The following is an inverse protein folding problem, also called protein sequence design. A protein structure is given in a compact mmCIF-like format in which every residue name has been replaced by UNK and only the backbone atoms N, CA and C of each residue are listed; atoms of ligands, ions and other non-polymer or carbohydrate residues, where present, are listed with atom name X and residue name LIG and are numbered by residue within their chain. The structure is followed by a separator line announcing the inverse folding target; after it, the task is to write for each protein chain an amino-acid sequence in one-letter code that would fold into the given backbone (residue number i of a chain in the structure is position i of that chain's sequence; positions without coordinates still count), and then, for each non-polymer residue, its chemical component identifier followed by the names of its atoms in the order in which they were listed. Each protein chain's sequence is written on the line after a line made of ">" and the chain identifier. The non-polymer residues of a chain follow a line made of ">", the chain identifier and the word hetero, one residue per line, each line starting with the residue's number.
data_IF_215052613294
#
_entry.id   IF_215052613294
#
_cell.length_a   1.000
_cell.length_b   1.000
_cell.length_c   1.000
_cell.angle_alpha   90.00
_cell.angle_beta   90.00
_cell.angle_gamma   90.00
#
_symmetry.space_group_name_H-M   'P 1'
#
loop_
_entity.id
_entity.type
_entity.pdbx_description
1 polymer ?
#
# COMPACT_ATOMS: atom_id res chain seq x y z
N UNK A 1 -9.83 -8.22 34.65
CA UNK A 1 -11.55 -7.82 33.62
C UNK A 1 -10.48 -8.10 32.08
N UNK A 2 -10.79 -9.02 31.18
CA UNK A 2 -10.71 -9.41 30.40
C UNK A 2 -11.31 -9.08 28.75
N UNK A 3 -11.08 -8.37 27.76
CA UNK A 3 -11.46 -8.34 26.43
C UNK A 3 -10.90 -8.86 25.35
N UNK A 4 -11.60 -9.41 24.24
CA UNK A 4 -10.94 -9.67 23.34
C UNK A 4 -11.84 -8.76 22.20
N UNK A 5 -10.91 -8.16 21.27
CA UNK A 5 -11.41 -7.52 20.14
C UNK A 5 -11.30 -7.54 19.36
N UNK A 6 -11.59 -7.73 17.96
CA UNK A 6 -11.34 -7.83 16.68
C UNK A 6 -10.43 -6.55 15.67
N UNK A 7 -9.59 -7.07 15.20
CA UNK A 7 -8.91 -5.80 14.35
C UNK A 7 -8.14 -6.61 13.26
N UNK A 8 -7.37 -5.81 12.47
CA UNK A 8 -6.73 -6.22 11.36
C UNK A 8 -5.36 -5.50 11.61
N UNK A 9 -4.06 -6.31 11.26
CA UNK A 9 -2.73 -5.94 10.92
C UNK A 9 -2.29 -6.10 9.65
N UNK A 10 -1.46 -5.22 8.54
CA UNK A 10 -0.96 -5.06 7.16
C UNK A 10 0.50 -5.46 6.97
N UNK A 11 0.38 -6.53 6.24
CA UNK A 11 1.63 -7.17 6.03
C UNK A 11 1.94 -7.40 4.60
N UNK A 12 2.81 -6.40 4.26
CA UNK A 12 3.13 -5.95 2.83
C UNK A 12 1.95 -5.73 1.65
N UNK A 13 1.08 -6.74 1.38
CA UNK A 13 -0.15 -5.75 0.42
C UNK A 13 -0.96 -6.37 1.33
N UNK A 14 -1.35 -6.81 1.99
CA UNK A 14 -2.41 -8.08 2.71
C UNK A 14 -2.50 -7.42 3.79
N UNK A 15 -3.94 -7.31 4.73
CA UNK A 15 -4.26 -7.53 5.51
C UNK A 15 -4.02 -9.18 6.34
N UNK A 16 -4.19 -9.27 7.92
CA UNK A 16 -4.12 -10.10 8.58
C UNK A 16 -4.69 -9.90 9.75
N UNK A 17 -5.77 -11.13 9.68
CA UNK A 17 -6.72 -10.88 11.27
C UNK A 17 -5.82 -10.73 12.04
N UNK A 18 -6.43 -10.39 13.66
CA UNK A 18 -5.73 -10.48 14.69
C UNK A 18 -7.10 -10.29 15.54
N UNK A 19 -6.36 -10.47 17.45
CA UNK A 19 -7.52 -10.13 17.99
C UNK A 19 -6.55 -9.47 18.61
N UNK A 20 -7.00 -8.21 19.52
CA UNK A 20 -6.32 -7.51 20.59
C UNK A 20 -7.01 -7.74 22.04
N UNK A 21 -6.38 -8.44 22.72
CA UNK A 21 -6.59 -9.35 24.25
C UNK A 21 -6.48 -7.94 24.94
N UNK A 22 -7.58 -7.36 26.07
CA UNK A 22 -6.86 -6.18 26.82
C UNK A 22 -7.13 -7.06 27.71
N UNK A 23 -6.46 -6.76 29.04
CA UNK A 23 -6.68 -7.44 30.44
C UNK A 23 -5.99 -6.61 31.73
N UNK A 24 -7.22 -6.27 32.35
CA UNK A 24 -6.75 -5.02 33.84
C UNK A 24 -6.92 -5.65 34.57
N UNK A 25 -5.65 -6.16 35.14
CA UNK A 25 -5.50 -6.78 36.23
C UNK A 25 -5.02 -5.44 37.61
N UNK A 26 -4.77 -6.29 38.90
CA UNK A 26 -4.28 -6.03 40.29
C UNK A 26 -3.01 -5.50 40.26
N UNK A 27 -2.66 -4.25 40.81
CA UNK A 27 -1.12 -4.48 40.60
C UNK A 27 -0.66 -2.62 40.45
N UNK A 28 0.45 -2.48 40.88
CA UNK A 28 0.72 -0.82 40.45
C UNK A 28 0.55 -0.66 39.24
N UNK A 29 0.06 1.00 38.89
CA UNK A 29 0.13 1.22 37.35
C UNK A 29 0.70 0.73 36.35
N UNK A 30 0.47 0.10 35.32
CA UNK A 30 1.95 -0.08 33.68
C UNK A 30 0.95 -0.26 32.95
N UNK A 31 1.50 0.22 31.72
CA UNK A 31 0.86 -0.50 30.46
C UNK A 31 2.06 -1.26 29.86
N UNK A 32 1.39 -2.42 29.25
CA UNK A 32 2.25 -3.71 28.79
C UNK A 32 2.08 -3.63 27.18
N UNK A 33 2.28 -3.97 26.06
CA UNK A 33 1.77 -4.26 24.87
C UNK A 33 2.79 -5.92 24.50
N UNK A 34 2.39 -7.12 24.28
CA UNK A 34 2.56 -7.95 23.54
C UNK A 34 2.39 -8.31 22.71
N UNK A 35 2.98 -10.02 21.95
CA UNK A 35 2.64 -10.15 20.75
C UNK A 35 3.15 -9.73 19.57
N UNK A 36 4.84 -9.40 19.50
CA UNK A 36 5.21 -9.00 18.63
C UNK A 36 4.90 -7.50 18.09
N UNK A 37 4.80 -6.29 19.09
CA UNK A 37 4.72 -5.11 18.61
C UNK A 37 5.71 -4.27 17.95
N UNK A 38 5.67 -3.44 17.56
CA UNK A 38 6.45 -2.64 15.87
C UNK A 38 6.14 -1.65 17.07
N UNK A 39 7.29 -0.18 16.58
CA UNK A 39 7.12 1.31 17.25
C UNK A 39 6.02 1.47 17.68
N UNK A 40 5.17 2.03 16.09
CA UNK A 40 3.37 2.12 16.21
C UNK A 40 2.64 1.90 17.22
N UNK A 41 2.96 0.49 17.12
CA UNK A 41 2.20 0.16 18.16
C UNK A 41 2.84 0.27 19.80
N UNK A 42 3.85 0.50 19.94
CA UNK A 42 4.02 0.96 21.66
C UNK A 42 3.48 2.36 22.01
N UNK A 43 3.67 3.13 20.94
CA UNK A 43 2.95 4.38 20.96
C UNK A 43 2.09 4.32 21.60
N UNK A 44 1.03 3.79 20.60
CA UNK A 44 -0.24 3.57 20.79
C UNK A 44 -1.16 3.74 22.65
N UNK A 45 -0.08 3.75 23.24
CA UNK A 45 -0.54 3.89 25.08
C UNK A 45 -1.00 5.17 25.44
N UNK A 46 -0.13 6.22 24.88
CA UNK A 46 0.12 8.02 24.94
C UNK A 46 -1.23 8.40 24.00
N UNK A 47 -1.29 7.37 22.37
CA UNK A 47 -2.85 7.87 21.95
C UNK A 47 -3.94 7.54 22.79
N UNK A 48 -4.14 6.15 22.68
CA UNK A 48 -4.99 5.42 23.15
C UNK A 48 -5.29 6.69 24.72
N UNK A 49 -4.78 6.64 25.66
CA UNK A 49 -5.07 7.54 27.08
C UNK A 49 -5.45 8.50 26.96
N UNK A 50 -4.74 9.70 25.86
CA UNK A 50 -5.16 10.90 25.73
C UNK A 50 -6.57 10.77 24.82
N UNK A 51 -6.84 9.85 23.96
CA UNK A 51 -7.78 9.77 23.44
C UNK A 51 -9.39 9.59 24.11
N UNK A 52 -8.97 7.88 25.07
CA UNK A 52 -10.08 8.38 26.32
C UNK A 52 -10.22 9.54 26.99
N UNK A 53 -9.02 9.89 28.02
CA UNK A 53 -9.35 11.28 28.55
C UNK A 53 -10.04 12.42 27.74
N UNK A 54 -9.69 12.72 26.61
CA UNK A 54 -10.23 13.77 25.89
C UNK A 54 -12.16 13.35 25.41
N UNK A 55 -12.33 12.28 25.95
CA UNK A 55 -13.56 11.38 25.28
C UNK A 55 -14.58 11.07 26.60
N UNK A 56 -14.09 11.84 27.60
CA UNK A 56 -14.61 11.73 29.23
C UNK A 56 -14.49 10.03 29.93
N UNK A 57 -13.63 9.37 29.41
CA UNK A 57 -13.68 8.25 29.69
C UNK A 57 -12.12 7.96 30.76
N UNK A 58 -12.81 7.65 31.88
CA UNK A 58 -11.36 7.34 32.76
C UNK A 58 -10.30 6.66 32.37
N UNK A 59 -8.54 6.79 32.59
CA UNK A 59 -7.51 5.64 32.34
C UNK A 59 -7.58 4.74 33.61
N UNK A 60 -7.50 3.16 33.67
CA UNK A 60 -7.64 2.59 34.74
C UNK A 60 -6.11 2.64 35.08
N UNK A 61 -6.24 3.49 36.74
CA UNK A 61 -5.10 3.40 37.04
C UNK A 61 -4.51 2.14 37.60
N UNK A 62 -4.16 0.88 37.15
CA UNK A 62 -4.35 -0.71 37.67
C UNK A 62 -3.30 -1.27 36.45
N UNK A 63 -2.91 -2.31 36.42
CA UNK A 63 -1.79 -3.09 35.15
C UNK A 63 -2.77 -3.24 34.27
N UNK A 64 -2.51 -2.80 33.09
CA UNK A 64 -2.69 -2.89 32.00
C UNK A 64 -1.85 -3.91 30.99
N UNK A 65 -2.51 -5.14 30.26
CA UNK A 65 -1.67 -5.83 29.82
C UNK A 65 -2.66 -6.20 28.06
N UNK A 66 -1.86 -5.45 27.08
CA UNK A 66 -2.32 -5.97 26.16
C UNK A 66 -1.71 -6.61 25.01
N UNK A 67 -2.20 -7.82 24.63
CA UNK A 67 -1.82 -8.85 24.14
C UNK A 67 -1.88 -8.84 22.24
N UNK A 68 -1.27 -9.04 21.60
CA UNK A 68 -1.71 -8.49 19.87
C UNK A 68 -1.64 -10.61 19.43
N UNK A 69 -3.07 -10.93 19.41
CA UNK A 69 -2.86 -12.55 19.10
C UNK A 69 -3.19 -12.37 17.90
N UNK A 70 -2.59 -13.45 17.10
CA UNK A 70 -2.72 -14.07 16.05
C UNK A 70 -1.64 -14.01 14.91
N UNK A 71 -0.96 -14.76 14.27
CA UNK A 71 0.18 -14.81 12.91
C UNK A 71 1.03 -14.88 14.12
N UNK A 72 2.14 -15.55 13.21
CA UNK A 72 3.58 -15.30 13.84
C UNK A 72 4.53 -13.86 13.92
N UNK A 73 3.47 -13.13 13.02
CA UNK A 73 4.54 -11.91 12.59
C UNK A 73 4.33 -10.78 12.77
N UNK A 74 5.16 -9.58 12.95
CA UNK A 74 5.70 -8.62 13.56
C UNK A 74 3.75 -7.83 13.51
N UNK A 75 2.90 -7.38 14.58
CA UNK A 75 1.99 -6.52 14.17
C UNK A 75 2.55 -5.15 14.05
N UNK A 76 1.74 -4.13 13.37
CA UNK A 76 2.23 -2.63 13.37
C UNK A 76 1.37 -1.89 13.33
N UNK A 77 1.44 -0.78 13.42
CA UNK A 77 0.72 0.64 12.80
C UNK A 77 -0.24 0.80 13.96
N UNK A 78 -0.68 2.04 13.78
CA UNK A 78 -1.46 2.44 14.58
C UNK A 78 -2.83 2.08 14.56
N UNK A 79 -2.78 1.45 13.21
CA UNK A 79 -4.30 1.12 13.18
C UNK A 79 -4.98 0.17 14.01
N UNK A 80 -4.60 -0.34 15.06
CA UNK A 80 -5.09 -1.13 16.74
C UNK A 80 -5.07 -0.15 17.38
N UNK A 81 -5.35 1.38 17.32
CA UNK A 81 -5.46 1.80 18.56
C UNK A 81 -6.87 2.21 19.14
N UNK A 82 -8.06 1.70 18.15
CA UNK A 82 -9.36 2.00 18.45
C UNK A 82 -9.56 0.56 18.96
N UNK A 83 -9.08 -0.32 18.69
CA UNK A 83 -9.32 -1.32 18.99
C UNK A 83 -8.82 -1.92 20.30
N UNK A 84 -7.57 -1.17 20.60
CA UNK A 84 -7.14 -1.22 22.53
C UNK A 84 -8.07 -0.23 22.99
N UNK A 85 -8.70 0.74 22.91
CA UNK A 85 -9.01 1.79 23.25
C UNK A 85 -10.42 1.39 23.81
N UNK A 86 -11.59 0.22 22.68
CA UNK A 86 -12.55 -0.57 22.98
C UNK A 86 -12.27 -2.04 23.90
N UNK A 87 -11.27 -2.14 23.56
CA UNK A 87 -11.04 -3.44 24.71
C UNK A 87 -10.90 -2.90 26.07
N UNK A 88 -10.09 -1.42 26.28
CA UNK A 88 -10.03 -1.44 27.37
C UNK A 88 -11.86 -0.54 28.31
N UNK A 89 -12.48 -0.24 27.42
CA UNK A 89 -13.32 -0.18 27.60
C UNK A 89 -14.45 -1.20 28.12
N UNK A 90 -14.60 -1.92 27.77
CA UNK A 90 -14.88 -3.04 27.19
C UNK A 90 -14.34 -4.21 28.95
N UNK A 91 -13.37 -4.02 28.96
CA UNK A 91 -12.52 -5.14 30.30
C UNK A 91 -12.89 -3.88 31.46
N UNK A 92 -13.70 -2.38 31.58
CA UNK A 92 -13.67 -1.78 32.84
C UNK A 92 -15.57 -2.47 32.30
N UNK A 93 -16.29 -2.66 31.67
CA UNK A 93 -17.30 -2.87 31.86
C UNK A 93 -18.33 -1.25 31.47
N UNK A 94 -17.44 -0.63 30.76
CA UNK A 94 -18.54 0.51 30.14
C UNK A 94 -19.21 0.26 29.06
N UNK A 95 -18.52 -0.82 28.09
CA UNK A 95 -18.96 -1.15 26.37
C UNK A 95 -19.42 -2.70 27.12
N UNK A 96 -20.85 -3.07 26.41
CA UNK A 96 -21.17 -4.68 26.57
C UNK A 96 -20.24 -4.82 25.82
N UNK A 97 -19.75 -6.44 26.21
CA UNK A 97 -19.04 -7.62 25.26
C UNK A 97 -19.83 -7.94 24.11
N UNK A 98 -21.00 -7.85 24.22
CA UNK A 98 -21.92 -8.59 23.06
C UNK A 98 -22.21 -7.37 21.68
N UNK A 99 -21.67 -6.04 22.22
CA UNK A 99 -21.62 -5.11 21.39
C UNK A 99 -20.49 -4.94 20.61
N UNK A 100 -19.06 -5.09 20.81
CA UNK A 100 -18.12 -5.23 20.55
C UNK A 100 -17.86 -6.51 19.55
N UNK A 101 -18.55 -7.84 20.15
CA UNK A 101 -18.16 -9.50 19.57
C UNK A 101 -18.59 -9.46 18.00
N UNK A 102 -19.22 -8.03 17.57
CA UNK A 102 -20.04 -8.46 16.41
C UNK A 102 -19.01 -7.54 15.22
N UNK A 103 -17.75 -6.70 16.06
CA UNK A 103 -17.28 -5.67 15.21
C UNK A 103 -16.15 -5.74 15.07
N UNK A 104 -15.35 -5.50 14.08
CA UNK A 104 -13.88 -5.10 13.93
C UNK A 104 -13.68 -3.71 14.02
N UNK A 105 -12.45 -3.66 14.61
CA UNK A 105 -12.60 -2.51 14.90
C UNK A 105 -10.62 -2.00 13.96
N UNK A 106 -11.04 -1.04 13.16
CA UNK A 106 -9.73 -0.48 12.63
C UNK A 106 -9.66 0.95 12.21
N UNK A 107 -8.92 1.87 13.31
CA UNK A 107 -8.37 3.39 12.90
C UNK A 107 -7.34 3.76 14.28
N UNK A 108 -6.34 4.66 13.81
CA UNK A 108 -5.30 5.55 14.71
C UNK A 108 -6.46 6.09 15.58
N UNK A 109 -6.21 6.62 16.96
CA UNK A 109 -6.96 7.89 17.60
C UNK A 109 -5.94 8.89 17.59
N UNK A 110 -6.54 9.86 17.41
CA UNK A 110 -6.40 11.34 17.60
C UNK A 110 -6.32 11.48 19.19
N UNK A 111 -5.23 12.40 19.64
CA UNK A 111 -5.12 12.62 21.43
C UNK A 111 -6.42 13.68 21.39
N UNK A 112 -7.18 13.67 20.71
CA UNK A 112 -8.56 14.47 20.84
C UNK A 112 -9.91 13.70 20.69
N UNK A 113 -9.74 12.49 20.83
CA UNK A 113 -10.20 11.46 20.16
C UNK A 113 -11.01 11.23 18.94
N UNK A 114 -10.24 12.12 18.24
CA UNK A 114 -10.82 11.89 16.99
C UNK A 114 -10.71 9.97 16.27
N UNK A 115 -11.25 9.80 15.18
CA UNK A 115 -10.85 8.06 14.41
C UNK A 115 -9.98 9.06 13.25
N UNK A 116 -8.56 8.44 13.06
CA UNK A 116 -8.25 8.95 11.71
C UNK A 116 -7.71 7.32 11.14
N UNK A 117 -7.49 7.75 9.26
CA UNK A 117 -7.23 6.49 9.00
C UNK A 117 -5.81 6.16 9.41
N UNK A 118 -5.36 5.20 8.98
CA UNK A 118 -4.05 4.59 8.81
C UNK A 118 -3.61 4.08 7.05
N UNK A 119 -2.49 3.28 6.91
CA UNK A 119 -2.10 2.92 5.58
C UNK A 119 -2.71 1.66 5.89
N UNK A 120 -3.35 1.44 4.11
CA UNK A 120 -3.98 -0.15 3.60
C UNK A 120 -5.00 -0.10 4.19
N UNK A 121 -5.67 0.82 4.57
CA UNK A 121 -7.33 0.59 5.02
C UNK A 121 -7.99 -0.47 4.05
N UNK A 122 -7.76 -0.51 2.91
CA UNK A 122 -8.83 -1.61 2.13
C UNK A 122 -8.20 -2.77 2.51
N UNK A 123 -6.88 -3.11 2.50
CA UNK A 123 -6.24 -4.69 3.11
C UNK A 123 -6.84 -5.12 4.01
N UNK A 124 -6.75 -3.75 4.86
CA UNK A 124 -7.00 -3.88 6.42
C UNK A 124 -8.73 -4.71 6.66
N UNK A 125 -9.79 -4.31 6.29
CA UNK A 125 -11.02 -4.02 6.18
C UNK A 125 -11.23 -5.10 5.34
N UNK A 126 -10.67 -5.78 4.10
CA UNK A 126 -11.01 -7.13 3.80
C UNK A 126 -10.40 -8.05 4.38
N UNK A 127 -9.08 -8.00 5.19
CA UNK A 127 -9.07 -8.98 6.03
C UNK A 127 -9.98 -9.55 6.94
N UNK A 128 -11.23 -8.63 7.48
CA UNK A 128 -12.24 -8.72 8.43
C UNK A 128 -13.52 -8.25 7.94
N UNK A 129 -13.94 -8.62 6.90
CA UNK A 129 -14.90 -8.42 5.88
C UNK A 129 -16.01 -9.16 6.50
N UNK A 130 -16.30 -10.06 6.98
CA UNK A 130 -16.76 -10.86 7.54
C UNK A 130 -17.81 -10.23 8.72
N UNK A 131 -17.12 -9.13 9.51
CA UNK A 131 -17.65 -8.53 10.12
C UNK A 131 -18.75 -7.37 10.43
N UNK A 132 -18.80 -6.86 11.08
CA UNK A 132 -19.16 -4.75 10.81
C UNK A 132 -18.21 -4.07 11.08
N UNK A 133 -17.48 -3.54 10.22
CA UNK A 133 -16.12 -2.76 10.01
C UNK A 133 -16.61 -1.63 10.46
N UNK A 134 -15.84 -0.94 11.71
CA UNK A 134 -15.54 0.27 12.17
C UNK A 134 -14.28 0.83 12.11
N UNK A 135 -14.89 1.71 11.26
CA UNK A 135 -13.29 2.78 10.57
C UNK A 135 -13.85 3.99 10.76
N UNK A 136 -12.46 5.16 10.31
CA UNK A 136 -12.58 6.50 10.36
C UNK A 136 -13.82 6.72 9.39
N UNK A 137 -14.43 7.90 9.85
CA UNK A 137 -15.36 8.08 8.71
C UNK A 137 -14.30 8.99 7.47
N UNK A 138 -13.61 9.28 7.05
CA UNK A 138 -12.53 9.62 6.74
C UNK A 138 -12.07 8.88 5.27
N UNK A 139 -11.98 7.55 6.12
CA UNK A 139 -11.58 5.90 5.55
C UNK A 139 -12.50 5.57 4.98
N UNK A 140 -13.57 5.84 4.72
CA UNK A 140 -14.52 4.78 4.48
C UNK A 140 -14.92 4.78 2.69
N UNK A 141 -14.38 5.89 2.10
CA UNK A 141 -14.42 5.77 0.57
C UNK A 141 -13.43 4.69 0.02
N UNK A 142 -12.40 4.31 1.12
CA UNK A 142 -10.68 3.63 0.97
C UNK A 142 -11.52 2.08 1.09
N UNK A 143 -12.19 2.34 2.18
CA UNK A 143 -12.51 1.07 3.22
C UNK A 143 -13.46 0.07 2.15
N UNK A 144 -14.57 0.78 1.89
CA UNK A 144 -15.45 0.31 0.46
C UNK A 144 -14.83 -0.60 -0.63
N UNK A 145 -13.83 -0.62 -0.72
CA UNK A 145 -12.68 -0.91 -2.30
C UNK A 145 -12.72 -2.36 -1.77
N UNK A 146 -12.75 -3.17 -0.23
CA UNK A 146 -12.83 -4.19 0.53
C UNK A 146 -14.17 -5.04 0.13
N UNK A 147 -15.24 -3.96 -0.14
CA UNK A 147 -16.52 -4.61 -0.30
C UNK A 147 -16.95 -5.54 0.69
N UNK A 148 -16.86 -4.57 2.23
CA UNK A 148 -17.40 -5.08 3.34
C UNK A 148 -18.58 -5.63 3.60
N UNK A 149 -19.09 -6.68 4.15
CA UNK A 149 -20.83 -7.07 4.27
C UNK A 149 -21.18 -6.08 5.29
N UNK A 150 -20.99 -5.00 5.78
CA UNK A 150 -20.99 -3.93 6.92
C UNK A 150 -20.15 -3.13 6.84
N UNK A 151 -19.64 -1.83 6.66
CA UNK A 151 -18.91 -1.07 6.91
C UNK A 151 -19.39 0.14 7.84
N UNK A 152 -18.58 0.51 8.91
CA UNK A 152 -19.35 1.31 10.15
C UNK A 152 -18.35 2.61 10.49
N UNK A 153 -18.74 3.62 9.64
CA UNK A 153 -18.08 4.84 9.68
C UNK A 153 -17.92 5.64 10.70
N UNK A 154 -17.07 5.90 11.72
CA UNK A 154 -17.37 6.93 12.80
C UNK A 154 -16.57 8.12 12.95
N UNK A 155 -16.96 9.22 13.40
CA UNK A 155 -15.95 10.13 13.51
C UNK A 155 -15.04 10.75 14.87
N UNK A 156 -15.73 10.36 15.99
CA UNK A 156 -15.07 10.38 17.19
C UNK A 156 -14.99 8.76 18.34
N UNK A 157 -14.27 8.51 19.17
CA UNK A 157 -14.61 7.47 20.02
C UNK A 157 -15.73 7.46 20.41
N UNK A 158 -16.31 9.11 21.22
CA UNK A 158 -17.32 8.82 21.88
C UNK A 158 -18.89 8.52 21.20
N UNK A 159 -18.82 9.09 19.93
CA UNK A 159 -19.82 8.50 19.30
C UNK A 159 -19.77 7.44 19.36
N UNK A 160 -18.62 6.84 18.98
CA UNK A 160 -18.59 5.16 18.97
C UNK A 160 -19.27 4.33 20.43
N UNK A 161 -18.85 4.68 21.03
CA UNK A 161 -19.58 4.56 22.73
C UNK A 161 -20.87 5.19 22.97
N UNK A 162 -21.44 5.52 22.59
CA UNK A 162 -22.73 5.96 22.25
C UNK A 162 -23.42 4.76 21.48
N UNK A 163 -22.86 5.16 20.60
CA UNK A 163 -23.65 3.76 19.52
C UNK A 163 -23.24 2.40 20.17
N UNK A 164 -22.35 2.00 21.10
CA UNK A 164 -22.29 0.95 21.21
C UNK A 164 -22.71 -0.09 22.32
N UNK A 165 -22.91 1.40 23.28
CA UNK A 165 -23.68 1.07 24.88
C UNK A 165 -25.37 1.72 24.70
N UNK A 166 -25.96 2.87 24.10
CA UNK A 166 -27.28 3.52 24.29
C UNK A 166 -28.14 2.85 23.16
N UNK A 167 -27.19 1.96 22.17
CA UNK A 167 -27.98 1.65 20.53
C UNK A 167 -28.55 2.45 20.13
N UNK A 168 -27.61 3.65 20.31
CA UNK A 168 -28.53 4.83 18.34
C UNK A 168 -27.63 4.24 17.82
N UNK A 169 -28.67 4.81 16.23
CA UNK A 169 -28.15 4.68 14.97
C UNK A 169 -26.75 4.60 14.65
N UNK A 170 -26.71 3.84 14.31
CA UNK A 170 -25.15 4.18 13.28
C UNK A 170 -25.45 5.67 12.61
N UNK A 171 -23.66 6.37 12.87
CA UNK A 171 -23.79 7.48 12.19
C UNK A 171 -23.98 7.23 10.43
N UNK A 172 -25.13 8.16 9.66
CA UNK A 172 -25.00 7.99 8.25
C UNK A 172 -24.10 8.91 7.45
N UNK A 173 -22.76 8.53 7.47
CA UNK A 173 -21.41 9.02 6.71
C UNK A 173 -22.15 8.87 5.51
N UNK A 174 -22.02 10.08 4.72
CA UNK A 174 -22.35 9.55 2.91
C UNK A 174 -20.60 9.83 2.98
N UNK A 175 -20.52 8.48 2.27
CA UNK A 175 -19.37 8.21 1.40
C UNK A 175 -19.20 9.21 0.59
N UNK A 176 -18.13 9.62 0.52
CA UNK A 176 -18.32 10.37 -1.32
C UNK A 176 -18.15 9.52 -2.45
N UNK A 177 -18.98 9.63 -3.23
CA UNK A 177 -18.71 9.08 -4.67
C UNK A 177 -17.65 9.41 -5.29
N UNK A 178 -16.76 8.44 -5.43
CA UNK A 178 -15.20 8.92 -6.24
C UNK A 178 -15.52 9.44 -7.75
N UNK A 179 -15.75 10.55 -7.45
CA UNK A 179 -14.74 11.36 -8.97
C UNK A 179 -14.07 10.61 -9.04
N UNK A 180 -14.16 9.63 -10.09
CA UNK A 180 -12.86 8.87 -11.01
C UNK A 180 -12.29 10.14 -11.89
N UNK A 181 -11.17 10.74 -10.61
CA UNK A 181 -10.31 10.95 -11.86
C UNK A 181 -9.68 10.56 -12.73
N UNK A 182 -10.12 10.09 -13.98
CA UNK A 182 -9.34 9.57 -14.83
C UNK A 182 -8.44 10.43 -15.36
N UNK A 183 -7.49 10.26 -14.96
CA UNK A 183 -6.08 10.79 -16.00
C UNK A 183 -6.34 10.88 -17.22
N UNK A 184 -6.56 11.85 -17.53
CA UNK A 184 -6.54 11.58 -19.20
C UNK A 184 -5.10 10.89 -19.66
N UNK A 185 -5.64 9.86 -20.36
CA UNK A 185 -4.35 8.51 -21.07
C UNK A 185 -4.14 9.49 -21.95
N UNK A 186 -3.21 9.37 -22.42
CA UNK A 186 -2.36 9.95 -23.57
C UNK A 186 -2.44 8.64 -24.71
N UNK A 187 -3.18 9.37 -26.06
CA UNK A 187 -3.81 8.40 -26.91
C UNK A 187 -2.74 8.67 -27.90
N UNK A 188 -2.31 7.23 -28.66
CA UNK A 188 -1.18 6.92 -29.40
C UNK A 188 -1.85 7.65 -31.27
N UNK A 189 -2.96 8.09 -30.96
CA UNK A 189 -3.31 8.42 -32.52
C UNK A 189 -2.62 9.99 -32.37
N UNK A 190 -2.09 10.47 -31.01
CA UNK A 190 -1.43 12.21 -31.11
C UNK A 190 -0.09 12.01 -31.99
N UNK A 191 0.37 10.93 -31.67
CA UNK A 191 1.92 10.26 -32.34
C UNK A 191 1.54 10.64 -33.40
N UNK A 192 2.47 11.87 -34.30
CA UNK A 192 2.88 11.76 -35.71
C UNK A 192 4.05 10.75 -36.22
N UNK A 193 4.29 9.75 -37.29
CA UNK A 193 5.09 9.79 -37.33
C UNK A 193 5.66 8.27 -36.88
N UNK A 194 7.17 8.18 -36.69
CA UNK A 194 7.54 7.16 -36.01
C UNK A 194 6.70 5.49 -35.73
N UNK A 195 6.40 5.43 -37.30
CA UNK A 195 5.87 4.17 -37.53
C UNK A 195 6.30 2.70 -36.99
N UNK A 196 7.73 2.51 -37.14
CA UNK A 196 8.41 1.64 -36.16
C UNK A 196 8.21 1.48 -34.95
N UNK A 197 8.35 2.18 -34.50
CA UNK A 197 8.31 2.67 -32.72
C UNK A 197 6.27 2.04 -32.05
N UNK A 198 5.89 2.74 -33.20
CA UNK A 198 4.82 2.70 -32.83
C UNK A 198 4.17 1.21 -33.12
N UNK A 199 4.69 0.41 -34.14
CA UNK A 199 4.43 -1.51 -34.56
C UNK A 199 4.93 -2.02 -33.14
N UNK A 200 6.02 -1.41 -32.78
CA UNK A 200 6.99 -2.10 -31.26
C UNK A 200 6.24 -1.94 -30.64
N UNK A 201 5.42 -0.90 -30.33
CA UNK A 201 4.78 -0.47 -29.02
C UNK A 201 3.36 -1.38 -29.19
N UNK A 202 2.49 -1.55 -30.05
CA UNK A 202 1.23 -2.29 -30.26
C UNK A 202 1.71 -3.48 -30.38
N UNK A 203 2.90 -4.39 -30.83
CA UNK A 203 3.60 -5.34 -30.55
C UNK A 203 3.18 -5.90 -29.33
N UNK A 204 4.56 -4.81 -28.48
CA UNK A 204 5.06 -4.87 -26.81
C UNK A 204 3.49 -4.97 -26.38
N UNK A 205 2.24 -4.50 -26.05
CA UNK A 205 1.18 -3.81 -25.39
C UNK A 205 0.43 -5.49 -25.79
N UNK A 206 0.13 -5.61 -26.80
CA UNK A 206 -0.91 -7.33 -27.59
C UNK A 206 -0.52 -8.70 -26.83
N UNK A 207 1.52 -8.53 -26.75
CA UNK A 207 1.89 -10.00 -26.15
C UNK A 207 2.50 -9.74 -24.87
N UNK A 208 2.36 -8.66 -24.18
CA UNK A 208 2.65 -7.55 -22.75
C UNK A 208 3.98 -8.29 -22.97
N UNK A 209 5.28 -8.02 -23.69
CA UNK A 209 6.51 -8.38 -24.37
C UNK A 209 7.36 -7.28 -23.81
N UNK A 210 8.19 -7.02 -22.82
CA UNK A 210 9.23 -5.95 -22.53
C UNK A 210 9.89 -5.46 -23.50
N UNK A 211 9.87 -4.42 -23.41
CA UNK A 211 10.62 -3.39 -24.24
C UNK A 211 11.73 -2.53 -23.85
N UNK A 212 12.63 -2.42 -24.57
CA UNK A 212 13.85 -1.73 -24.43
C UNK A 212 13.69 -0.84 -25.88
N UNK A 213 13.90 0.67 -25.89
CA UNK A 213 14.07 1.57 -26.63
C UNK A 213 15.14 2.46 -26.78
N UNK A 214 16.08 2.23 -27.58
CA UNK A 214 17.19 2.96 -27.88
C UNK A 214 17.38 4.10 -29.06
N UNK A 215 17.60 5.67 -28.53
CA UNK A 215 17.32 6.41 -29.52
C UNK A 215 18.34 7.47 -28.80
N UNK A 216 18.73 8.52 -29.82
CA UNK A 216 19.11 9.78 -29.14
C UNK A 216 18.26 10.55 -28.54
N UNK A 217 19.04 11.58 -27.04
CA UNK A 217 17.54 13.21 -26.42
C UNK A 217 16.91 13.37 -27.79
N UNK A 218 15.98 13.36 -27.03
CA UNK A 218 14.56 14.37 -27.73
C UNK A 218 13.99 13.29 -28.97
N UNK A 219 14.25 11.78 -29.05
CA UNK A 219 13.71 11.02 -30.25
C UNK A 219 12.56 10.62 -29.35
N UNK A 220 11.56 11.17 -28.48
CA UNK A 220 10.43 10.76 -28.20
C UNK A 220 10.20 9.43 -27.29
N UNK A 221 10.63 8.64 -26.81
CA UNK A 221 10.81 7.73 -25.80
C UNK A 221 10.03 7.59 -25.51
N UNK A 222 10.31 8.88 -24.04
CA UNK A 222 9.14 9.25 -22.89
C UNK A 222 8.12 9.44 -23.44
N UNK A 223 7.30 10.20 -24.19
CA UNK A 223 6.65 10.58 -24.99
C UNK A 223 5.45 9.60 -25.80
N UNK A 224 6.44 7.99 -26.12
CA UNK A 224 5.89 6.81 -26.78
C UNK A 224 5.48 6.16 -25.32
N UNK A 225 6.05 5.86 -24.75
CA UNK A 225 5.95 5.04 -23.49
C UNK A 225 5.02 5.38 -22.47
N UNK A 226 4.78 6.78 -22.19
CA UNK A 226 3.72 7.32 -21.63
C UNK A 226 2.00 6.91 -22.01
N UNK A 227 2.07 6.36 -23.72
CA UNK A 227 0.95 6.06 -24.31
C UNK A 227 0.81 4.89 -24.13
N UNK A 228 1.66 3.76 -23.90
CA UNK A 228 1.28 2.13 -23.39
C UNK A 228 0.24 1.87 -22.88
N UNK A 229 -0.17 2.70 -21.58
CA UNK A 229 -1.41 2.46 -21.13
C UNK A 229 -2.71 2.24 -21.45
N UNK A 230 -2.61 3.37 -22.75
CA UNK A 230 -3.87 3.19 -24.09
C UNK A 230 -3.84 2.58 -24.59
N UNK A 231 -2.92 1.73 -25.10
CA UNK A 231 -2.74 0.40 -25.54
C UNK A 231 -3.03 -0.72 -25.12
N UNK A 232 -2.70 -1.24 -23.67
CA UNK A 232 -3.34 -2.22 -22.83
C UNK A 232 -4.90 -2.52 -22.76
N UNK A 233 -5.04 -3.66 -22.46
CA UNK A 233 -6.87 -3.71 -21.99
C UNK A 233 -7.15 -3.46 -20.93
N UNK A 234 -7.97 -2.99 -20.91
CA UNK A 234 -8.94 -2.59 -19.63
C UNK A 234 -8.20 -3.33 -18.24
N UNK A 235 -8.31 -3.12 -16.53
CA UNK A 235 -8.10 -4.30 -15.84
C UNK A 235 -9.35 -4.83 -15.68
N UNK A 236 -9.19 -6.36 -15.29
CA UNK A 236 -10.40 -6.74 -15.14
C UNK A 236 -10.77 -6.37 -13.70
N UNK A 237 -11.91 -6.70 -13.04
CA UNK A 237 -11.97 -6.50 -11.61
C UNK A 237 -11.25 -6.84 -10.92
N UNK A 238 -11.05 -8.21 -10.82
CA UNK A 238 -10.05 -8.88 -10.01
C UNK A 238 -8.35 -8.19 -9.94
N UNK A 239 -7.69 -7.69 -11.24
CA UNK A 239 -6.53 -6.96 -11.39
C UNK A 239 -6.56 -5.55 -10.97
N UNK A 240 -7.60 -4.71 -10.95
CA UNK A 240 -7.93 -3.51 -10.78
C UNK A 240 -8.67 -3.80 -8.97
N UNK A 241 -8.80 -4.62 -8.44
CA UNK A 241 -8.82 -4.54 -7.13
C UNK A 241 -7.36 -5.07 -6.63
N UNK A 242 -6.56 -5.78 -6.99
CA UNK A 242 -5.20 -5.66 -6.38
C UNK A 242 -4.60 -4.60 -6.65
N UNK A 243 -4.44 -3.74 -8.05
CA UNK A 243 -4.10 -2.30 -8.02
C UNK A 243 -4.33 -1.18 -6.48
N UNK A 244 -5.68 -1.88 -6.50
CA UNK A 244 -6.24 -0.64 -5.65
C UNK A 244 -5.38 -1.08 -4.14
N UNK A 245 -5.68 -2.27 -3.32
CA UNK A 245 -4.80 -2.77 -2.37
C UNK A 245 -3.52 -2.55 -2.24
N UNK A 246 -2.87 -2.55 -3.91
CA UNK A 246 -1.19 -2.10 -3.18
C UNK A 246 -1.35 -1.30 -3.14
N UNK A 247 -2.41 0.07 -3.60
CA UNK A 247 -1.69 1.56 -3.62
C UNK A 247 -2.23 1.95 -2.12
N UNK A 248 -3.06 1.32 -1.52
CA UNK A 248 -3.87 1.45 -0.24
C UNK A 248 -2.38 0.88 0.70
N UNK A 249 -1.97 -0.39 0.75
CA UNK A 249 -0.94 -0.52 1.75
C UNK A 249 0.58 0.45 1.41
N UNK A 250 0.45 0.85 0.32
CA UNK A 250 1.77 1.88 0.05
C UNK A 250 1.60 3.45 0.90
N UNK A 251 0.05 3.27 1.22
CA UNK A 251 -0.42 4.50 1.97
C UNK A 251 -0.50 5.67 0.83
N UNK A 252 -0.79 5.80 -0.47
CA UNK A 252 -1.36 6.72 -2.01
C UNK A 252 -2.71 6.59 -1.42
N UNK A 253 -3.28 7.37 -1.50
CA UNK A 253 -5.19 8.05 -1.63
C UNK A 253 -5.16 7.00 -3.14
N UNK A 254 -6.48 6.07 -2.14
CA UNK A 254 -7.27 5.38 -3.30
C UNK A 254 -8.77 6.23 -3.43
N UNK A 255 -8.97 6.26 -4.46
CA UNK A 255 -10.35 6.63 -4.63
C UNK A 255 -11.55 5.57 -4.49
N UNK A 256 -12.34 5.71 -4.51
CA UNK A 256 -13.73 4.28 -3.70
C UNK A 256 -13.82 4.15 -5.10
N UNK A 257 -13.64 4.49 -6.55
CA UNK A 257 -13.63 3.92 -7.98
C UNK A 257 -12.43 3.29 -8.39
N UNK A 258 -12.24 1.48 -8.40
CA UNK A 258 -11.15 1.00 -8.80
C UNK A 258 -10.88 1.51 -9.90
N UNK A 259 -10.19 2.43 -10.51
CA UNK A 259 -9.42 2.46 -11.43
C UNK A 259 -9.24 1.24 -12.47
N UNK A 260 -10.03 1.51 -13.83
CA UNK A 260 -9.95 0.04 -15.12
C UNK A 260 -8.50 0.76 -15.82
N UNK A 261 -7.83 1.35 -15.75
CA UNK A 261 -7.30 1.86 -16.40
C UNK A 261 -5.84 0.62 -16.22
N UNK A 262 -4.55 0.30 -16.34
CA UNK A 262 -3.70 0.01 -15.97
C UNK A 262 -2.56 1.39 -16.05
N UNK A 263 -2.00 0.92 -14.40
CA UNK A 263 -0.93 1.94 -14.17
C UNK A 263 0.49 2.26 -14.88
N UNK A 264 0.65 3.74 -14.55
CA UNK A 264 1.79 3.70 -15.43
C UNK A 264 3.36 4.48 -14.33
N UNK A 265 4.18 3.53 -13.91
CA UNK A 265 5.08 3.88 -13.27
C UNK A 265 6.18 4.26 -13.14
N UNK A 266 7.02 5.16 -13.19
CA UNK A 266 8.20 6.34 -13.59
C UNK A 266 8.55 6.56 -12.98
N UNK A 267 9.63 5.46 -11.58
CA UNK A 267 10.92 5.98 -11.27
C UNK A 267 11.85 6.88 -11.81
N UNK A 268 12.55 7.84 -10.61
CA UNK A 268 13.96 8.50 -11.26
C UNK A 268 15.20 7.25 -11.01
N UNK A 269 16.10 7.48 -11.58
CA UNK A 269 17.05 6.62 -11.89
C UNK A 269 17.95 5.98 -10.48
N UNK A 270 17.84 7.52 -9.59
CA UNK A 270 18.27 7.58 -8.32
C UNK A 270 17.56 6.68 -7.47
N UNK A 271 17.05 5.95 -7.50
CA UNK A 271 15.38 5.20 -6.99
C UNK A 271 16.68 4.39 -6.16
N UNK A 272 16.27 3.90 -4.68
CA UNK A 272 16.50 3.03 -3.72
C UNK A 272 16.34 2.19 -4.30
N UNK A 273 17.02 0.01 -4.23
CA UNK A 273 16.72 -1.17 -4.14
C UNK A 273 15.26 -0.85 -3.24
N UNK A 274 15.31 -0.55 -1.88
CA UNK A 274 14.03 -0.93 -1.40
C UNK A 274 12.84 0.03 -1.76
N UNK A 275 12.98 1.12 -2.45
CA UNK A 275 11.96 2.11 -3.19
C UNK A 275 11.21 0.84 -4.62
N UNK A 276 12.22 0.44 -4.94
CA UNK A 276 11.91 -0.45 -6.44
C UNK A 276 10.89 -1.53 -6.08
N UNK A 277 11.93 -1.90 -5.45
CA UNK A 277 11.00 -3.97 -4.92
C UNK A 277 10.29 -3.84 -3.95
N UNK A 278 10.02 -2.98 -2.79
CA UNK A 278 9.64 -2.91 -1.85
C UNK A 278 10.63 -3.04 -0.47
N UNK A 279 10.03 -2.86 0.78
CA UNK A 279 10.94 -3.03 2.08
C UNK A 279 10.39 -2.03 2.97
N UNK A 280 11.83 -1.79 3.38
CA UNK A 280 11.36 -0.55 4.98
C UNK A 280 11.79 -1.61 6.58
N UNK A 281 12.22 -0.65 7.47
CA UNK A 281 12.96 -0.79 8.54
C UNK A 281 11.58 -1.74 9.40
N UNK A 282 10.51 -1.15 9.72
CA UNK A 282 9.49 -1.20 10.22
C UNK A 282 8.50 -2.35 9.54
N UNK A 283 7.58 -1.50 8.40
CA UNK A 283 6.47 -2.11 8.01
C UNK A 283 7.28 -2.60 6.45
N UNK A 284 7.18 -3.75 5.75
CA UNK A 284 7.58 -3.61 4.76
C UNK A 284 6.39 -3.44 3.78
N UNK A 285 6.83 -2.18 3.09
CA UNK A 285 5.95 -1.55 1.88
C UNK A 285 6.19 -2.32 0.53
N UNK A 286 4.98 -2.00 -0.39
CA UNK A 286 5.41 -2.20 -1.94
C UNK A 286 6.48 -1.35 -2.32
N UNK A 287 6.89 -1.55 -3.54
CA UNK A 287 7.77 -0.74 -4.09
C UNK A 287 7.38 -0.28 -5.58
N UNK A 288 7.97 0.34 -6.05
CA UNK A 288 7.15 0.91 -7.48
C UNK A 288 6.77 -0.46 -8.69
N UNK A 289 7.97 -1.28 -8.37
CA UNK A 289 7.47 -2.71 -9.18
C UNK A 289 5.89 -3.30 -8.94
N UNK A 290 5.60 -3.14 -7.66
CA UNK A 290 4.07 -3.92 -7.02
C UNK A 290 3.34 -2.51 -7.59
N UNK A 291 3.52 -1.10 -7.35
CA UNK A 291 3.20 -0.27 -7.70
C UNK A 291 2.36 -0.38 -9.56
N UNK A 292 3.53 -0.89 -9.74
CA UNK A 292 3.24 -1.24 -11.65
C UNK A 292 2.71 -2.30 -11.93
N UNK A 293 2.08 -3.29 -11.15
CA UNK A 293 1.75 -4.54 -11.60
C UNK A 293 0.07 -4.28 -12.26
N UNK A 294 0.10 -5.43 -13.42
CA UNK A 294 -0.84 -5.35 -14.37
C UNK A 294 -0.83 -4.19 -15.02
N UNK A 295 0.30 -3.11 -15.14
CA UNK A 295 0.41 -1.93 -16.05
C UNK A 295 1.60 -2.07 -16.58
N UNK A 296 2.36 -0.83 -16.43
CA UNK A 296 3.95 -0.47 -17.05
C UNK A 296 4.69 0.21 -15.99
N UNK A 297 5.99 -0.42 -15.99
CA UNK A 297 7.11 -0.37 -15.67
C UNK A 297 7.73 1.03 -16.79
N UNK A 298 8.03 1.85 -16.53
CA UNK A 298 9.14 2.58 -17.24
C UNK A 298 9.89 3.27 -16.75
N UNK A 299 11.39 2.97 -17.15
CA UNK A 299 12.83 2.65 -16.89
C UNK A 299 13.42 4.05 -17.53
N UNK A 300 13.00 5.36 -17.61
CA UNK A 300 13.95 6.19 -18.51
C UNK A 300 15.06 6.67 -18.26
N UNK A 301 16.02 6.69 -19.31
CA UNK A 301 17.71 6.78 -19.00
C UNK A 301 18.16 5.05 -18.07
N UNK A 302 17.35 4.12 -18.53
CA UNK A 302 18.45 3.15 -17.99
C UNK A 302 19.58 2.82 -17.62
N UNK A 303 20.44 3.15 -18.60
CA UNK A 303 21.54 3.05 -17.97
C UNK A 303 22.47 3.80 -16.90
N UNK A 304 21.40 5.00 -16.37
CA UNK A 304 22.06 5.93 -15.08
C UNK A 304 21.79 5.02 -13.72
N UNK A 305 20.48 3.68 -13.92
CA UNK A 305 20.30 2.74 -12.63
C UNK A 305 21.44 1.97 -12.19
N UNK A 306 21.73 1.76 -10.70
CA UNK A 306 22.46 1.49 -10.17
C UNK A 306 22.08 0.29 -10.51
N UNK A 307 23.61 -0.54 -11.35
CA UNK A 307 23.17 -2.54 -11.34
C UNK A 307 22.77 -3.22 -10.51
N UNK A 308 23.10 -2.87 -9.10
CA UNK A 308 22.22 -3.60 -7.90
C UNK A 308 20.65 -3.19 -8.41
N UNK A 309 20.33 -2.68 -8.35
CA UNK A 309 18.97 -1.72 -8.38
C UNK A 309 18.24 -2.41 -9.87
N UNK A 310 18.70 -2.55 -11.07
CA UNK A 310 18.36 -4.02 -12.35
C UNK A 310 18.50 -5.14 -11.76
N UNK A 311 19.61 -4.98 -11.18
CA UNK A 311 19.48 -6.83 -11.18
C UNK A 311 18.72 -7.25 -10.61
N UNK A 312 18.01 -6.17 -9.10
CA UNK A 312 16.59 -6.90 -8.04
C UNK A 312 15.49 -7.11 -8.87
N UNK A 313 15.63 -6.27 -10.23
CA UNK A 313 14.27 -6.49 -11.07
C UNK A 313 13.79 -8.20 -11.68
N UNK A 314 15.03 -8.95 -12.34
CA UNK A 314 15.14 -10.00 -13.07
C UNK A 314 14.39 -11.23 -12.63
N UNK A 315 14.62 -11.34 -11.08
CA UNK A 315 13.57 -12.73 -10.75
C UNK A 315 11.96 -11.91 -10.46
N UNK A 316 11.54 -10.97 -9.94
CA UNK A 316 10.21 -10.50 -10.05
C UNK A 316 9.59 -10.41 -11.27
N UNK A 317 9.92 -9.78 -12.39
CA UNK A 317 10.00 -9.94 -13.94
C UNK A 317 9.35 -11.39 -14.19
N UNK A 318 10.43 -12.23 -13.97
CA UNK A 318 10.36 -13.82 -14.14
C UNK A 318 9.13 -14.31 -13.57
N UNK A 319 8.97 -14.31 -12.57
CA UNK A 319 8.03 -14.84 -11.40
C UNK A 319 6.44 -13.66 -11.34
N UNK A 320 6.83 -12.82 -11.33
CA UNK A 320 5.22 -11.92 -11.21
C UNK A 320 5.20 -11.44 -10.00
N UNK A 321 6.22 -12.01 -9.29
CA UNK A 321 5.87 -11.50 -7.77
C UNK A 321 7.07 -11.02 -7.26
N UNK A 322 7.46 -9.93 -6.27
CA UNK A 322 8.28 -9.91 -5.05
C UNK A 322 8.19 -10.74 -3.86
N UNK A 323 9.01 -11.27 -3.66
CA UNK A 323 9.55 -12.16 -2.62
C UNK A 323 10.59 -11.13 -1.58
N UNK A 324 10.01 -10.56 -0.17
CA UNK A 324 11.07 -9.92 0.33
C UNK A 324 11.02 -10.96 1.72
N UNK A 325 11.97 -11.74 2.24
CA UNK A 325 12.64 -12.29 3.45
C UNK A 325 13.56 -11.45 4.18
N UNK A 326 12.57 -11.69 5.28
CA UNK A 326 13.18 -11.06 6.40
C UNK A 326 13.72 -12.18 7.70
N UNK A 327 14.27 -12.05 8.73
CA UNK A 327 14.70 -13.49 9.97
C UNK A 327 13.52 -13.32 10.49
N UNK A 328 12.53 -13.22 10.29
CA UNK A 328 11.29 -13.60 10.90
C UNK A 328 9.91 -13.37 9.88
N UNK A 329 9.98 -13.45 8.93
CA UNK A 329 8.61 -12.93 8.15
C UNK A 329 9.25 -12.74 6.43
N UNK A 330 8.36 -13.72 5.69
CA UNK A 330 8.33 -13.39 4.32
C UNK A 330 7.23 -12.79 3.88
N UNK A 331 7.10 -12.04 2.71
CA UNK A 331 5.90 -11.42 1.92
C UNK A 331 6.50 -11.64 0.97
N UNK A 332 5.14 -11.71 0.07
CA UNK A 332 5.20 -12.25 -1.29
C UNK A 332 4.04 -10.93 -1.87
N UNK A 333 4.52 -10.13 -2.75
CA UNK A 333 3.63 -8.96 -2.96
C UNK A 333 3.38 -9.18 -4.74
N UNK A 334 2.48 -8.81 -5.25
CA UNK A 334 2.44 -9.23 -6.85
C UNK A 334 3.54 -7.83 -7.61
N UNK A 335 3.75 -8.24 -9.02
CA UNK A 335 5.19 -8.11 -9.24
C UNK A 335 4.72 -7.70 -11.28
N UNK A 336 3.67 -8.48 -11.27
CA UNK A 336 3.39 -8.37 -13.04
C UNK A 336 3.54 -7.38 -13.89
N UNK A 337 4.51 -6.53 -14.42
CA UNK A 337 4.33 -5.58 -15.07
C UNK A 337 4.99 -5.74 -16.58
N UNK A 338 4.53 -4.96 -17.42
CA UNK A 338 5.20 -4.54 -18.46
C UNK A 338 6.71 -3.76 -18.58
N UNK A 339 7.57 -4.04 -18.42
CA UNK A 339 8.82 -3.30 -18.48
C UNK A 339 9.14 -2.71 -19.73
N UNK A 340 8.96 -1.56 -19.48
CA UNK A 340 9.69 -0.55 -20.84
C UNK A 340 10.77 0.12 -20.23
N UNK A 341 11.90 0.07 -20.89
CA UNK A 341 13.13 1.10 -20.53
C UNK A 341 13.37 1.90 -22.01
N UNK A 342 13.89 2.89 -21.66
CA UNK A 342 14.31 3.60 -22.53
C UNK A 342 15.79 4.49 -22.21
N UNK A 343 16.98 4.21 -23.33
CA UNK A 343 18.07 4.35 -23.14
C UNK A 343 18.77 5.05 -23.99
N UNK A 344 19.86 6.10 -24.48
CA UNK A 344 20.70 6.37 -25.43
C UNK A 344 21.37 6.00 -25.46
N UNK A 345 22.05 5.66 -26.77
CA UNK A 345 22.80 4.29 -27.63
C UNK A 345 24.66 4.84 -26.78
N UNK A 346 25.05 5.69 -26.23
CA UNK A 346 26.10 6.21 -25.74
C UNK A 346 26.12 7.18 -24.65
N UNK A 347 26.54 7.00 -23.80
CA UNK A 347 26.71 8.18 -22.61
C UNK A 347 26.80 9.98 -22.62
N UNK A 348 27.04 10.13 -24.06
CA UNK A 348 27.08 11.29 -24.55
C UNK A 348 26.06 11.56 -25.35
N UNK A 349 24.77 10.53 -25.54
CA UNK A 349 23.78 10.46 -26.36
C UNK A 349 23.85 10.67 -27.98
N UNK A 350 25.02 10.78 -28.55
CA UNK A 350 25.46 10.76 -29.64
C UNK A 350 25.10 9.10 -30.35
N UNK A 351 24.41 8.93 -31.69
CA UNK A 351 23.86 7.66 -32.57
C UNK A 351 25.37 7.64 -33.11
N UNK A 352 25.80 8.54 -33.85
CA UNK A 352 27.10 7.98 -34.52
C UNK A 352 28.28 7.76 -34.24
N UNK A 353 28.84 6.78 -34.40
CA UNK A 353 30.30 6.13 -34.20
C UNK A 353 31.27 7.15 -34.10
N UNK A 354 31.04 7.85 -35.59
CA UNK A 354 31.89 8.78 -36.01
C UNK A 354 31.62 10.29 -34.88
N UNK A 355 30.59 10.72 -34.47
CA UNK A 355 30.02 11.39 -33.79
C UNK A 355 30.76 11.43 -32.55
N UNK A 356 30.64 10.29 -31.66
CA UNK A 356 30.93 10.20 -30.97
C UNK A 356 32.25 10.33 -30.35
N UNK A 357 32.75 11.35 -29.03
CA UNK A 357 33.93 11.17 -28.77
C UNK A 357 34.08 10.21 -27.23
N UNK A 358 33.17 9.31 -26.64
CA UNK A 358 33.81 8.49 -25.74
C UNK A 358 34.39 7.33 -26.06
N UNK A 359 35.74 7.43 -25.29
CA UNK A 359 36.31 6.02 -25.56
C UNK A 359 35.83 4.95 -25.58
N UNK A 360 36.34 4.08 -26.31
CA UNK A 360 35.57 2.37 -26.72
C UNK A 360 35.47 1.68 -24.94
N UNK A 361 36.15 2.07 -24.38
CA UNK A 361 36.08 0.82 -22.97
C UNK A 361 34.63 2.12 -22.02
N UNK A 362 34.60 3.20 -21.98
CA UNK A 362 33.38 3.84 -21.89
C UNK A 362 31.50 3.23 -22.38
N UNK A 363 32.04 3.24 -24.00
CA UNK A 363 30.49 2.82 -24.73
C UNK A 363 30.76 1.29 -23.85
N UNK A 364 31.74 0.54 -24.31
CA UNK A 364 31.46 -0.98 -23.63
C UNK A 364 30.85 -1.11 -22.55
N UNK A 365 31.72 -0.13 -21.69
CA UNK A 365 31.03 -0.09 -20.07
C UNK A 365 29.76 0.23 -19.75
N UNK A 366 29.23 0.96 -20.72
CA UNK A 366 27.84 1.45 -20.71
C UNK A 366 26.31 0.14 -21.44
N UNK A 367 26.65 -0.31 -22.44
CA UNK A 367 26.05 -1.37 -23.30
C UNK A 367 26.06 -2.33 -22.35
N UNK A 368 27.37 -3.20 -22.09
CA UNK A 368 27.26 -4.09 -20.74
C UNK A 368 26.42 -3.70 -19.40
N UNK A 369 25.84 -2.79 -18.93
CA UNK A 369 24.76 -2.54 -18.14
C UNK A 369 23.56 -3.29 -18.16
N UNK A 370 23.26 -3.07 -19.71
CA UNK A 370 21.48 -3.33 -20.06
C UNK A 370 21.80 -4.45 -21.65
N UNK A 371 22.98 -5.06 -21.64
CA UNK A 371 23.61 -6.56 -22.17
C UNK A 371 23.51 -7.59 -21.84
N UNK A 372 23.12 -7.47 -20.63
CA UNK A 372 23.05 -8.59 -19.03
C UNK A 372 21.46 -9.45 -19.50
N UNK A 373 21.13 -10.39 -18.93
CA UNK A 373 20.13 -11.33 -18.62
C UNK A 373 18.46 -10.15 -17.86
N UNK A 374 18.34 -8.75 -18.61
CA UNK A 374 17.27 -8.23 -18.34
C UNK A 374 16.35 -8.56 -19.77
#
# INVERSE_FOLDING_TARGET
>A
MYAAIRSATLFGTRGTPITVEAHVGKGLPGFTVVGLPDEGCRESRDRVRAALLSSGFEWPLRRITINLAGGGERKGGAGMDLAIAVGLLVAEGIVPVEAAERCAFIAELGLDGSLRPTAGMAPLVDAVSEFEVVVAASAAAESMLARPSRLRPVTTLLELVEVLVDGTPWPNVAVPSAHVVVDAIADMADVRGQSNARLALEVAASGFHHMLMMGPPGAGKSMLARRLPGLLPRLTEDEAFTCAMVRSAAGMQVSSAIASSPPFRSPHHNISMAAMVGGGSGHIRPGELSLASNGVLFLDEMGEFPPTVLDSLRQPLEEGVVNISRAHSSVMMPARCLLVAATNPCPCGETSPLGCMCAISIRQRYVRRFSGPL
#
